data_IF_597902732887
#
_entry.id   IF_597902732887
#
_cell.length_a   1.000
_cell.length_b   1.000
_cell.length_c   1.000
_cell.angle_alpha   90.00
_cell.angle_beta   90.00
_cell.angle_gamma   90.00
#
_symmetry.space_group_name_H-M   'P 1'
#
loop_
_entity.id
_entity.type
_entity.pdbx_description
1 polymer ?
#
# COMPACT_ATOMS: atom_id res chain seq x y z
N UNK A 1 -9.17 31.36 -9.21
CA UNK A 1 -9.01 30.17 -10.25
C UNK A 1 -8.53 29.91 -11.02
N UNK A 2 -6.99 30.76 -11.27
CA UNK A 2 -5.55 30.58 -11.82
C UNK A 2 -4.89 29.23 -11.15
N UNK A 3 -4.91 29.54 -9.42
CA UNK A 3 -4.33 28.99 -8.72
C UNK A 3 -4.84 27.23 -9.02
N UNK A 4 -6.25 27.39 -9.16
CA UNK A 4 -7.13 25.95 -9.57
C UNK A 4 -6.60 25.30 -10.68
N UNK A 5 -7.07 25.99 -12.25
CA UNK A 5 -6.22 25.83 -13.29
C UNK A 5 -5.26 24.88 -13.25
N UNK A 6 -3.90 25.83 -12.67
CA UNK A 6 -2.56 24.84 -12.29
C UNK A 6 -2.93 24.27 -11.60
N UNK A 7 -3.53 23.49 -10.89
CA UNK A 7 -3.36 22.21 -10.37
C UNK A 7 -4.12 21.10 -11.14
N UNK A 8 -4.78 21.64 -11.56
CA UNK A 8 -5.52 20.27 -12.44
C UNK A 8 -5.21 19.98 -13.63
N UNK A 9 -3.70 20.83 -14.39
CA UNK A 9 -3.28 20.73 -14.98
C UNK A 9 -1.84 19.94 -14.65
N UNK A 10 -1.08 19.90 -13.37
CA UNK A 10 -0.62 19.35 -12.65
C UNK A 10 -0.96 17.94 -12.76
N UNK A 11 -2.49 17.76 -12.19
CA UNK A 11 -2.49 16.27 -11.37
C UNK A 11 -2.88 16.08 -13.03
N UNK A 12 -3.26 16.19 -14.36
CA UNK A 12 -3.79 15.90 -15.41
C UNK A 12 -1.97 15.25 -15.98
N UNK A 13 -1.10 16.20 -15.57
CA UNK A 13 0.42 15.54 -16.33
C UNK A 13 0.59 14.18 -15.21
N UNK A 14 0.50 14.72 -14.19
CA UNK A 14 0.45 13.31 -13.03
C UNK A 14 0.15 11.89 -13.63
N UNK A 15 -1.25 11.90 -13.91
CA UNK A 15 -2.41 11.30 -14.38
C UNK A 15 -1.82 10.31 -15.82
N UNK A 16 -1.30 11.14 -16.83
CA UNK A 16 -0.67 11.21 -18.03
C UNK A 16 0.38 9.80 -17.88
N UNK A 17 1.51 10.70 -17.02
CA UNK A 17 2.44 10.21 -16.92
C UNK A 17 2.22 8.54 -15.99
N UNK A 18 1.40 8.59 -14.94
CA UNK A 18 1.33 7.60 -14.33
C UNK A 18 0.58 5.96 -15.35
N UNK A 19 0.02 6.24 -16.28
CA UNK A 19 -0.62 5.62 -17.06
C UNK A 19 0.53 4.95 -18.33
N UNK A 20 1.09 6.19 -18.48
CA UNK A 20 2.44 6.06 -19.25
C UNK A 20 3.15 5.18 -18.54
N UNK A 21 3.90 5.46 -17.79
CA UNK A 21 4.93 4.43 -17.14
C UNK A 21 4.63 3.18 -16.86
N UNK A 22 3.03 2.96 -16.33
CA UNK A 22 2.38 1.43 -16.21
C UNK A 22 3.02 0.89 -17.53
N UNK A 23 2.53 1.90 -18.75
CA UNK A 23 2.89 0.83 -19.88
C UNK A 23 4.24 0.70 -20.54
N UNK A 24 5.13 1.14 -19.70
CA UNK A 24 6.89 0.74 -19.87
C UNK A 24 7.01 -0.17 -18.74
N UNK A 25 6.39 -0.15 -17.41
CA UNK A 25 7.01 -1.48 -16.74
C UNK A 25 6.14 -2.73 -17.01
N UNK A 26 5.20 -2.87 -17.49
CA UNK A 26 4.75 -3.90 -18.28
C UNK A 26 5.13 -4.68 -19.23
N UNK A 27 6.30 -3.87 -19.93
CA UNK A 27 7.91 -4.04 -20.54
C UNK A 27 8.62 -4.62 -19.86
N UNK A 28 8.72 -4.63 -18.36
CA UNK A 28 9.97 -5.29 -18.09
C UNK A 28 9.65 -6.75 -17.98
N UNK A 29 10.60 -7.32 -17.78
CA UNK A 29 10.48 -8.95 -17.06
C UNK A 29 9.80 -8.95 -15.67
N UNK A 30 9.02 -9.73 -15.58
CA UNK A 30 8.18 -10.42 -14.46
C UNK A 30 9.02 -10.82 -13.30
N UNK A 31 9.84 -11.63 -13.70
CA UNK A 31 11.07 -12.07 -12.67
C UNK A 31 11.70 -10.87 -11.87
N UNK A 32 11.61 -9.35 -12.10
CA UNK A 32 12.42 -8.49 -11.35
C UNK A 32 11.60 -8.78 -10.43
N UNK A 33 10.00 -8.74 -9.76
CA UNK A 33 9.44 -9.00 -8.73
C UNK A 33 8.99 -10.09 -8.21
N UNK A 34 9.33 -11.02 -9.10
CA UNK A 34 8.61 -12.26 -8.81
C UNK A 34 8.96 -13.59 -8.78
N UNK A 35 10.74 -13.65 -9.16
CA UNK A 35 11.93 -14.67 -9.14
C UNK A 35 11.72 -14.73 -7.79
N UNK A 36 12.16 -16.10 -7.37
CA UNK A 36 12.31 -17.22 -6.19
C UNK A 36 13.71 -18.05 -6.13
N UNK A 37 14.42 -17.73 -7.10
CA UNK A 37 15.01 -18.56 -7.55
C UNK A 37 16.74 -17.91 -8.25
N UNK A 38 17.60 -18.45 -7.96
CA UNK A 38 18.77 -17.93 -8.46
C UNK A 38 18.30 -17.54 -10.16
N UNK A 39 19.51 -16.16 -10.13
CA UNK A 39 19.34 -16.17 -12.01
C UNK A 39 19.78 -14.86 -12.42
N UNK A 40 19.69 -14.36 -13.84
CA UNK A 40 20.19 -12.99 -13.33
C UNK A 40 19.16 -12.44 -14.50
N UNK A 41 18.31 -11.48 -14.58
CA UNK A 41 17.20 -10.81 -15.18
C UNK A 41 18.04 -9.59 -16.20
N UNK A 42 17.45 -9.53 -16.88
CA UNK A 42 18.00 -8.59 -18.26
C UNK A 42 17.38 -7.67 -18.54
N UNK A 43 17.93 -6.31 -18.08
CA UNK A 43 16.46 -5.15 -18.50
C UNK A 43 17.37 -4.17 -19.50
N UNK A 44 16.75 -3.92 -20.58
CA UNK A 44 16.84 -3.08 -21.97
C UNK A 44 17.33 -1.92 -21.10
N UNK A 45 18.37 -0.83 -21.08
CA UNK A 45 18.71 0.58 -20.60
C UNK A 45 17.55 1.21 -21.50
N UNK A 46 17.04 1.44 -23.08
CA UNK A 46 16.22 2.01 -23.54
C UNK A 46 14.76 2.24 -22.49
N UNK A 47 14.59 1.15 -21.87
CA UNK A 47 12.85 1.42 -21.24
C UNK A 47 13.50 1.47 -19.88
N UNK A 48 14.28 1.74 -19.13
CA UNK A 48 15.25 2.47 -18.05
C UNK A 48 15.35 3.89 -18.29
N UNK A 49 15.80 4.39 -19.56
CA UNK A 49 15.79 5.69 -19.87
C UNK A 49 14.59 6.51 -20.27
N UNK A 50 13.75 5.63 -21.14
CA UNK A 50 12.11 5.93 -21.10
C UNK A 50 11.25 6.42 -19.84
N UNK A 51 11.24 5.28 -18.96
CA UNK A 51 10.97 5.63 -17.46
C UNK A 51 11.31 6.75 -16.83
N UNK A 52 12.57 6.94 -16.32
CA UNK A 52 13.16 8.20 -15.66
C UNK A 52 12.37 9.37 -16.56
N UNK A 53 12.97 9.42 -17.80
CA UNK A 53 12.61 10.33 -18.90
C UNK A 53 10.77 10.94 -18.64
N UNK A 54 10.05 9.93 -18.46
CA UNK A 54 8.76 10.26 -18.45
C UNK A 54 8.72 10.96 -16.64
N UNK A 55 9.22 10.04 -15.78
CA UNK A 55 9.17 10.97 -14.00
C UNK A 55 10.05 12.58 -14.18
N UNK A 56 10.75 12.41 -14.92
CA UNK A 56 11.88 13.90 -14.92
C UNK A 56 10.70 15.08 -15.47
N UNK A 57 10.07 14.45 -16.64
CA UNK A 57 8.84 15.16 -17.27
C UNK A 57 7.88 15.83 -16.46
N UNK A 58 7.37 15.17 -15.24
CA UNK A 58 6.93 15.66 -14.31
C UNK A 58 7.19 16.45 -13.54
N UNK A 59 8.19 15.87 -13.10
CA UNK A 59 9.32 16.58 -12.16
C UNK A 59 9.51 18.16 -12.74
N UNK A 60 9.51 18.41 -13.87
CA UNK A 60 10.05 19.40 -14.49
C UNK A 60 8.99 20.04 -14.73
N UNK A 61 7.87 19.73 -14.95
CA UNK A 61 6.46 20.25 -15.21
C UNK A 61 6.13 20.80 -13.93
N UNK A 62 6.20 20.19 -12.81
CA UNK A 62 5.30 20.81 -11.56
C UNK A 62 6.52 21.96 -11.28
N UNK A 63 8.10 21.85 -11.30
CA UNK A 63 8.85 23.21 -11.02
C UNK A 63 8.44 24.23 -12.09
N UNK A 64 8.41 24.10 -13.38
CA UNK A 64 7.83 24.93 -14.44
C UNK A 64 6.35 26.13 -13.57
N UNK A 65 6.13 25.36 -13.04
CA UNK A 65 4.78 25.99 -12.36
C UNK A 65 4.89 27.07 -11.32
N UNK A 66 6.04 26.33 -10.58
CA UNK A 66 6.29 26.96 -9.64
C UNK A 66 5.50 25.64 -7.78
N UNK A 67 6.34 26.39 -6.73
CA UNK A 67 6.04 25.56 -5.75
C UNK A 67 3.88 26.31 -5.55
N UNK A 68 3.48 25.49 -4.37
CA UNK A 68 2.04 25.71 -4.16
C UNK A 68 2.51 27.13 -3.40
N UNK A 69 1.15 28.29 -3.63
CA UNK A 69 1.28 29.81 -2.79
C UNK A 69 1.36 28.91 -1.28
N UNK A 70 2.08 29.54 -0.37
CA UNK A 70 1.91 29.27 1.03
C UNK A 70 0.65 30.00 1.61
N UNK A 71 0.09 29.60 1.53
CA UNK A 71 -0.97 29.50 2.92
C UNK A 71 -0.82 30.15 4.05
N UNK A 72 -1.47 30.77 5.18
CA UNK A 72 -0.36 31.00 6.58
C UNK A 72 -0.98 30.06 7.58
N UNK A 73 -1.46 28.53 7.38
CA UNK A 73 -1.51 27.56 7.90
C UNK A 73 -0.71 26.34 7.09
N UNK A 74 0.45 25.50 7.77
CA UNK A 74 0.79 24.92 6.69
C UNK A 74 -0.20 23.56 6.37
N UNK A 75 0.35 23.02 5.00
CA UNK A 75 -0.45 21.49 4.65
C UNK A 75 -0.48 20.50 5.46
N UNK A 76 0.17 20.09 6.36
CA UNK A 76 -0.12 19.40 7.70
C UNK A 76 -1.37 19.77 8.96
N UNK A 77 -0.82 21.02 9.47
CA UNK A 77 -1.71 21.14 10.11
C UNK A 77 -3.59 21.33 9.84
N UNK A 78 -3.74 21.98 8.35
CA UNK A 78 -5.01 21.73 7.32
C UNK A 78 -5.70 20.39 7.75
N UNK A 79 -4.53 19.69 7.07
CA UNK A 79 -5.14 18.05 6.57
C UNK A 79 -5.48 17.49 7.95
N UNK A 80 -4.94 17.66 9.43
CA UNK A 80 -5.01 17.37 11.08
C UNK A 80 -6.44 17.75 10.92
N UNK A 81 -6.11 18.98 11.18
CA UNK A 81 -7.77 19.60 11.03
C UNK A 81 -9.14 19.33 10.76
N UNK A 82 -9.10 19.01 9.20
CA UNK A 82 -9.65 18.02 8.25
C UNK A 82 -9.77 16.41 8.65
N UNK A 83 -9.11 16.20 8.96
CA UNK A 83 -9.28 14.70 9.50
C UNK A 83 -10.22 14.50 10.45
N UNK A 84 -9.78 15.14 12.17
CA UNK A 84 -10.70 15.92 12.65
C UNK A 84 -12.56 16.08 12.46
N UNK A 85 -12.48 16.93 11.57
CA UNK A 85 -13.49 17.26 10.78
C UNK A 85 -14.97 16.06 10.69
N UNK A 86 -13.75 15.50 9.68
CA UNK A 86 -14.22 14.27 9.15
C UNK A 86 -14.93 12.98 9.62
N UNK A 87 -13.81 12.64 11.04
CA UNK A 87 -14.13 11.98 11.82
C UNK A 87 -15.35 12.27 12.61
N UNK A 88 -15.53 13.70 13.33
CA UNK A 88 -16.53 14.36 14.04
C UNK A 88 -18.00 14.34 12.93
N UNK A 89 -17.63 14.28 11.69
CA UNK A 89 -18.92 14.30 10.47
C UNK A 89 -19.29 12.55 10.58
N UNK A 90 -18.46 11.48 10.39
CA UNK A 90 -18.97 10.36 10.70
C UNK A 90 -19.88 10.39 11.84
N UNK A 91 -19.31 10.65 13.44
CA UNK A 91 -19.85 10.07 14.49
C UNK A 91 -21.38 10.87 14.89
N UNK A 92 -21.08 12.02 14.28
CA UNK A 92 -22.65 12.68 14.59
C UNK A 92 -23.55 12.31 13.59
N UNK A 93 -23.20 12.36 12.27
CA UNK A 93 -24.73 12.29 11.10
C UNK A 93 -24.59 11.39 10.46
N UNK A 94 -23.77 10.38 10.32
CA UNK A 94 -23.79 9.30 9.75
C UNK A 94 -23.71 8.89 7.90
N UNK A 95 -24.19 10.28 7.70
CA UNK A 95 -24.62 11.02 5.98
C UNK A 95 -23.83 10.75 5.18
N UNK A 96 -23.88 10.07 4.69
CA UNK A 96 -23.12 9.78 3.61
C UNK A 96 -22.56 11.15 2.29
N UNK A 97 -24.06 12.04 2.04
CA UNK A 97 -23.53 12.95 1.20
C UNK A 97 -22.70 14.08 1.88
N UNK A 98 -22.81 14.62 3.66
CA UNK A 98 -21.98 15.47 4.04
C UNK A 98 -20.46 14.53 4.33
N UNK A 99 -20.72 13.65 4.76
CA UNK A 99 -18.78 12.68 4.90
C UNK A 99 -18.82 13.12 3.15
N UNK A 100 -18.86 11.98 2.56
CA UNK A 100 -18.69 12.34 0.96
C UNK A 100 -18.22 14.05 0.79
N UNK A 101 -19.24 15.21 0.72
CA UNK A 101 -18.44 16.81 0.48
C UNK A 101 -17.09 16.88 1.82
N UNK A 102 -17.30 16.57 3.01
CA UNK A 102 -15.97 16.85 3.82
C UNK A 102 -15.24 15.93 3.45
N UNK A 103 -15.02 15.00 3.00
CA UNK A 103 -13.55 14.49 2.78
C UNK A 103 -13.17 15.12 1.30
N UNK A 104 -14.18 15.72 0.50
CA UNK A 104 -13.64 15.81 -0.41
C UNK A 104 -13.06 17.44 -0.47
N UNK A 105 -13.00 17.83 0.82
CA UNK A 105 -12.57 19.42 0.83
C UNK A 105 -10.96 18.84 0.90
N UNK A 106 -10.54 18.04 1.57
CA UNK A 106 -9.12 18.22 2.05
C UNK A 106 -8.29 17.93 0.51
N UNK A 107 -8.73 18.19 -0.46
CA UNK A 107 -8.39 18.09 -2.04
C UNK A 107 -7.86 19.91 -2.15
N UNK A 108 -8.48 20.85 -1.22
CA UNK A 108 -8.35 22.16 -1.43
C UNK A 108 -7.32 22.57 -0.47
N UNK A 109 -6.66 21.83 0.18
CA UNK A 109 -5.58 21.65 1.54
C UNK A 109 -4.17 21.15 0.77
N UNK A 110 -4.44 20.29 -0.17
CA UNK A 110 -4.05 18.91 -1.16
C UNK A 110 -4.16 18.52 -2.32
N UNK A 111 -4.09 19.71 -3.21
CA UNK A 111 -4.59 19.15 -4.29
C UNK A 111 -4.11 18.01 -5.17
N UNK A 112 -2.84 17.94 -5.16
CA UNK A 112 -2.11 16.50 -5.68
C UNK A 112 -2.35 15.17 -4.81
N UNK A 113 -2.99 15.36 -3.62
CA UNK A 113 -3.70 14.25 -3.17
C UNK A 113 -4.61 13.43 -3.99
N UNK A 114 -5.26 14.36 -4.68
CA UNK A 114 -6.86 13.66 -5.38
C UNK A 114 -5.76 12.88 -6.38
N UNK A 115 -4.88 12.76 -7.45
CA UNK A 115 -4.47 11.97 -8.10
C UNK A 115 -3.77 10.49 -7.53
N UNK A 116 -2.89 11.38 -6.60
CA UNK A 116 -2.10 9.96 -6.12
C UNK A 116 -2.84 8.99 -5.05
N UNK A 117 -4.32 9.40 -4.47
CA UNK A 117 -5.44 8.73 -3.83
C UNK A 117 -6.18 8.08 -5.13
N UNK A 118 -6.01 8.12 -5.77
CA UNK A 118 -6.69 7.80 -7.55
C UNK A 118 -5.64 6.35 -7.86
N UNK A 119 -4.66 6.68 -8.36
CA UNK A 119 -3.40 5.88 -7.96
C UNK A 119 -3.33 4.89 -7.32
N UNK A 120 -3.54 5.29 -6.33
CA UNK A 120 -3.67 3.97 -4.99
C UNK A 120 -4.89 3.41 -4.94
N UNK A 121 -5.84 3.97 -5.25
CA UNK A 121 -7.39 3.22 -5.53
C UNK A 121 -6.90 2.29 -6.72
N UNK A 122 -6.45 2.93 -7.73
CA UNK A 122 -6.21 1.81 -8.92
C UNK A 122 -5.47 0.61 -8.08
N UNK A 123 -4.09 0.58 -7.98
CA UNK A 123 -3.20 -0.53 -7.35
C UNK A 123 -4.23 -1.33 -6.47
N UNK A 124 -4.78 -0.69 -5.62
CA UNK A 124 -5.59 -1.56 -4.45
C UNK A 124 -6.70 -2.46 -4.82
N UNK A 125 -7.31 -1.92 -5.90
CA UNK A 125 -8.59 -2.22 -6.28
C UNK A 125 -7.94 -3.77 -7.25
N UNK A 126 -6.94 -3.00 -8.75
CA UNK A 126 -6.26 -4.09 -9.35
C UNK A 126 -6.07 -5.50 -8.36
N UNK A 127 -5.21 -5.29 -6.99
CA UNK A 127 -4.36 -5.93 -6.64
C UNK A 127 -5.23 -6.75 -5.48
N UNK A 128 -6.02 -5.98 -4.93
CA UNK A 128 -7.08 -6.69 -3.81
C UNK A 128 -8.30 -6.88 -3.77
N UNK A 129 -8.77 -5.49 -4.32
CA UNK A 129 -10.69 -5.40 -4.07
C UNK A 129 -11.32 -6.14 -5.29
N UNK A 130 -10.47 -6.62 -6.58
CA UNK A 130 -11.20 -7.13 -7.68
C UNK A 130 -11.57 -8.67 -7.39
N UNK A 131 -10.96 -9.49 -6.62
CA UNK A 131 -11.23 -10.77 -5.95
C UNK A 131 -11.72 -10.74 -4.71
N UNK A 132 -12.07 -9.39 -4.13
CA UNK A 132 -13.03 -9.15 -3.37
C UNK A 132 -14.47 -9.90 -3.49
N UNK A 133 -14.56 -8.69 -4.79
CA UNK A 133 -15.68 -8.53 -5.38
C UNK A 133 -16.12 -9.99 -6.17
N UNK A 134 -15.39 -10.53 -6.52
CA UNK A 134 -15.47 -11.91 -7.37
C UNK A 134 -16.19 -13.14 -6.61
N UNK A 135 -15.27 -12.92 -5.34
CA UNK A 135 -15.77 -13.53 -4.10
C UNK A 135 -16.77 -13.07 -3.72
N UNK A 136 -17.64 -12.34 -3.57
CA UNK A 136 -18.99 -11.93 -3.03
C UNK A 136 -19.74 -12.38 -4.10
N UNK A 137 -19.73 -11.93 -5.38
CA UNK A 137 -20.28 -12.76 -6.25
C UNK A 137 -20.84 -14.52 -6.39
N UNK A 138 -19.21 -15.08 -5.88
CA UNK A 138 -19.25 -16.51 -6.00
C UNK A 138 -19.87 -16.68 -5.23
N UNK A 139 -19.88 -16.04 -3.67
CA UNK A 139 -20.47 -17.07 -2.67
C UNK A 139 -22.23 -16.19 -2.42
N UNK A 140 -22.13 -15.37 -2.99
CA UNK A 140 -23.39 -14.61 -3.39
C UNK A 140 -25.16 -15.91 -3.36
N UNK A 141 -24.93 -16.87 -4.58
CA UNK A 141 -24.85 -18.02 -4.48
C UNK A 141 -25.19 -19.21 -3.79
N UNK A 142 -24.32 -18.94 -2.60
CA UNK A 142 -24.28 -20.10 -1.23
C UNK A 142 -25.05 -19.73 -0.39
N UNK A 143 -26.23 -20.61 0.04
CA UNK A 143 -26.96 -20.30 1.37
C UNK A 143 -25.90 -20.09 2.57
N UNK A 144 -25.81 -18.85 2.82
CA UNK A 144 -24.79 -18.92 4.33
C UNK A 144 -26.10 -18.99 5.66
N UNK A 145 -25.35 -19.12 6.88
CA UNK A 145 -25.84 -18.96 7.92
C UNK A 145 -25.97 -17.86 8.45
N UNK A 146 -27.61 -17.57 8.42
CA UNK A 146 -27.87 -16.36 9.03
C UNK A 146 -27.39 -15.83 10.78
N UNK A 147 -27.31 -17.20 11.07
CA UNK A 147 -26.36 -16.87 12.72
C UNK A 147 -25.24 -16.64 12.75
N UNK A 148 -24.24 -16.54 11.75
CA UNK A 148 -23.11 -16.07 11.69
C UNK A 148 -23.06 -14.35 11.29
N UNK A 149 -23.77 -13.80 11.06
CA UNK A 149 -24.11 -12.24 10.81
C UNK A 149 -23.84 -11.67 12.22
N UNK A 150 -23.10 -10.70 11.94
CA UNK A 150 -22.63 -9.59 13.39
C UNK A 150 -23.09 -8.01 12.65
N UNK A 151 -24.11 -7.32 13.44
CA UNK A 151 -23.90 -6.14 13.08
C UNK A 151 -22.46 -4.76 13.66
N UNK A 152 -22.59 -4.00 12.36
CA UNK A 152 -21.73 -3.31 13.09
C UNK A 152 -22.21 -2.41 13.91
N UNK A 153 -22.11 -2.25 14.95
CA UNK A 153 -22.23 -1.40 16.27
C UNK A 153 -20.57 -0.84 16.97
N UNK A 154 -20.96 -0.68 17.94
CA UNK A 154 -20.03 0.04 19.05
C UNK A 154 -19.01 -1.15 19.45
N UNK A 155 -19.51 -2.50 19.42
CA UNK A 155 -19.12 -3.65 19.74
C UNK A 155 -17.89 -4.19 18.89
N UNK A 156 -18.46 -4.31 17.60
CA UNK A 156 -17.40 -4.96 16.85
C UNK A 156 -16.81 -3.78 16.07
N UNK A 157 -16.48 -2.46 16.94
CA UNK A 157 -15.83 -1.23 16.37
C UNK A 157 -15.07 -1.43 17.19
N UNK A 158 -15.12 -1.52 18.07
CA UNK A 158 -14.24 -1.84 19.93
C UNK A 158 -12.98 -2.60 19.04
N UNK A 159 -13.98 -3.46 18.92
CA UNK A 159 -13.42 -5.41 19.09
C UNK A 159 -11.85 -4.88 17.71
N UNK A 160 -12.67 -4.92 16.62
CA UNK A 160 -11.41 -4.44 15.84
C UNK A 160 -10.37 -3.31 15.84
N UNK A 161 -10.84 -2.26 16.27
CA UNK A 161 -10.03 -1.71 16.55
C UNK A 161 -8.79 -2.40 17.77
N UNK A 162 -9.20 -2.27 18.92
CA UNK A 162 -8.95 -3.57 19.77
C UNK A 162 -7.59 -4.03 19.22
N UNK A 163 -7.98 -5.39 18.88
CA UNK A 163 -7.21 -6.22 17.78
C UNK A 163 -5.74 -5.32 16.71
N UNK A 164 -6.71 -4.87 16.16
CA UNK A 164 -5.49 -3.34 15.13
C UNK A 164 -4.56 -3.06 16.05
N UNK A 165 -4.79 -2.67 17.66
CA UNK A 165 -3.90 -2.40 18.31
C UNK A 165 -2.86 -3.40 18.95
N UNK A 166 -3.57 -4.08 19.12
CA UNK A 166 -2.92 -5.42 19.69
C UNK A 166 -2.06 -6.14 18.94
N UNK A 167 -2.43 -6.23 17.87
CA UNK A 167 -1.30 -6.55 16.52
C UNK A 167 -0.55 -5.27 16.69
N UNK A 168 -0.65 -4.74 16.30
CA UNK A 168 0.47 -3.05 16.35
C UNK A 168 1.61 -3.35 18.00
N UNK A 169 0.81 -3.24 18.76
CA UNK A 169 1.64 -3.32 19.93
C UNK A 169 2.32 -4.63 19.37
N UNK A 170 2.07 -5.70 19.36
CA UNK A 170 2.86 -7.37 19.22
C UNK A 170 4.08 -6.88 18.45
N UNK A 171 4.02 -6.47 17.29
CA UNK A 171 5.18 -5.94 16.59
C UNK A 171 5.99 -4.37 16.95
N UNK A 172 4.90 -3.67 17.62
CA UNK A 172 6.25 -2.18 17.91
C UNK A 172 7.10 -2.89 19.23
N UNK A 173 6.63 -4.26 20.31
CA UNK A 173 7.13 -4.15 21.11
C UNK A 173 7.62 -5.81 21.47
N UNK A 174 7.24 -6.91 20.71
CA UNK A 174 7.59 -7.98 20.89
C UNK A 174 7.90 -8.77 19.40
N UNK A 175 7.66 -8.55 18.48
CA UNK A 175 7.65 -9.52 17.48
C UNK A 175 8.33 -8.31 16.08
N UNK A 176 9.59 -8.96 15.51
CA UNK A 176 9.94 -8.63 14.03
C UNK A 176 10.12 -10.10 13.20
N UNK A 177 9.67 -10.52 12.47
CA UNK A 177 9.70 -11.47 11.34
C UNK A 177 11.46 -12.34 11.33
N UNK A 178 12.44 -11.53 11.72
CA UNK A 178 13.94 -11.88 11.92
C UNK A 178 13.94 -11.17 12.77
N UNK A 179 14.12 -10.83 13.76
CA UNK A 179 14.81 -10.24 15.16
C UNK A 179 13.84 -9.64 16.17
N UNK A 180 14.26 -8.87 16.73
CA UNK A 180 13.86 -7.90 17.83
C UNK A 180 13.54 -6.46 17.23
N UNK A 181 12.54 -5.95 17.83
CA UNK A 181 12.11 -4.46 17.67
C UNK A 181 13.25 -3.38 17.55
N UNK A 182 13.47 -2.69 16.86
CA UNK A 182 14.12 -0.89 17.97
C UNK A 182 13.23 -0.57 18.85
N UNK A 183 13.97 -0.14 20.47
CA UNK A 183 13.11 0.38 20.65
C UNK A 183 13.45 1.50 21.28
N UNK A 184 12.75 2.62 20.53
CA UNK A 184 12.50 3.48 20.62
C UNK A 184 12.69 4.72 22.02
N UNK A 185 12.90 5.49 22.14
CA UNK A 185 12.60 6.34 23.53
C UNK A 185 10.99 6.76 23.79
N UNK A 186 10.59 6.32 25.26
CA UNK A 186 9.25 6.45 25.75
C UNK A 186 8.47 7.57 24.63
N UNK A 187 9.27 9.27 24.56
CA UNK A 187 8.43 10.57 23.87
C UNK A 187 8.26 9.85 22.78
N UNK A 188 9.26 9.05 21.79
CA UNK A 188 8.87 8.75 20.46
C UNK A 188 7.76 7.54 20.34
N UNK A 189 7.85 7.00 21.05
CA UNK A 189 6.96 6.15 20.84
C UNK A 189 5.90 6.69 21.43
N UNK A 190 5.50 7.52 22.49
CA UNK A 190 4.09 8.17 22.12
C UNK A 190 3.54 8.93 21.15
N UNK A 191 4.68 9.50 20.50
CA UNK A 191 4.40 10.24 19.36
C UNK A 191 3.64 9.05 18.06
N UNK A 192 4.44 8.06 18.07
CA UNK A 192 4.25 7.37 17.19
C UNK A 192 2.68 6.15 17.60
N UNK A 193 2.62 6.44 19.03
CA UNK A 193 1.28 5.87 19.22
C UNK A 193 -0.02 6.95 19.06
N UNK A 194 0.26 7.90 19.03
CA UNK A 194 -0.90 9.05 18.74
C UNK A 194 -1.04 9.90 17.97
N UNK A 195 0.11 10.08 16.66
CA UNK A 195 -0.03 10.23 15.19
C UNK A 195 0.16 9.51 14.49
N UNK A 196 0.57 8.01 14.69
CA UNK A 196 0.71 7.20 13.90
C UNK A 196 -0.71 6.41 13.68
N UNK A 197 -1.87 6.14 14.91
CA UNK A 197 -2.99 5.92 15.10
C UNK A 197 -3.97 6.99 14.66
N UNK A 198 -3.99 8.70 14.63
CA UNK A 198 -4.35 9.14 13.92
C UNK A 198 -3.95 9.24 12.37
N UNK A 199 -2.99 8.76 11.60
CA UNK A 199 -3.00 8.84 10.56
C UNK A 199 -3.26 7.47 10.25
N UNK A 200 -2.78 6.43 10.24
CA UNK A 200 -3.47 4.79 9.90
C UNK A 200 -4.43 4.01 10.29
N UNK A 201 -4.84 4.86 11.20
CA UNK A 201 -5.60 3.71 12.02
C UNK A 201 -7.24 4.36 12.14
N UNK A 202 -7.57 5.48 12.06
CA UNK A 202 -8.57 6.15 12.06
C UNK A 202 -9.54 5.79 10.72
N UNK A 203 -8.62 5.55 9.57
CA UNK A 203 -9.36 4.85 8.06
C UNK A 203 -10.77 3.89 8.98
N UNK A 204 -10.20 2.67 9.80
CA UNK A 204 -10.80 1.61 10.32
C UNK A 204 -12.20 2.17 10.70
N UNK A 205 -11.82 2.95 11.89
CA UNK A 205 -12.55 3.89 12.54
C UNK A 205 -14.11 4.34 11.29
N UNK A 206 -13.30 5.14 10.62
CA UNK A 206 -14.34 5.70 9.46
C UNK A 206 -15.21 4.67 8.57
N UNK A 207 -14.51 3.90 8.08
CA UNK A 207 -14.99 2.54 7.61
C UNK A 207 -16.69 1.90 7.95
N UNK A 208 -16.11 1.81 9.20
CA UNK A 208 -16.82 1.13 10.42
C UNK A 208 -18.09 1.49 11.01
N UNK A 209 -17.89 3.19 11.03
CA UNK A 209 -18.71 4.17 11.85
C UNK A 209 -19.68 4.66 9.88
N UNK A 210 -19.13 4.42 9.17
CA UNK A 210 -20.02 5.15 7.90
C UNK A 210 -20.79 3.68 7.65
N UNK A 211 -20.75 2.34 8.15
CA UNK A 211 -21.49 1.51 8.05
C UNK A 211 -22.27 0.97 9.33
N UNK A 212 -22.49 1.95 9.93
CA UNK A 212 -22.76 1.41 11.51
C UNK A 212 -24.70 0.47 10.93
N UNK A 213 -24.79 -0.38 11.42
CA UNK A 213 -26.20 -1.44 11.28
C UNK A 213 -26.40 -2.07 10.11
N UNK A 214 -25.17 -1.89 9.50
CA UNK A 214 -24.95 -3.27 8.43
C UNK A 214 -24.56 -4.49 9.22
N UNK A 215 -25.16 -5.49 8.39
CA UNK A 215 -24.65 -6.81 8.91
C UNK A 215 -23.34 -7.75 7.57
N UNK A 216 -22.70 -8.09 8.69
CA UNK A 216 -21.80 -8.64 7.99
C UNK A 216 -21.27 -10.13 7.95
N UNK A 217 -21.38 -10.77 7.25
CA UNK A 217 -21.95 -12.43 7.60
C UNK A 217 -20.04 -12.86 7.47
N UNK A 218 -19.85 -13.39 8.85
CA UNK A 218 -18.73 -14.36 9.13
C UNK A 218 -18.54 -15.41 8.73
N UNK A 219 -19.44 -15.63 8.34
CA UNK A 219 -19.18 -17.06 7.38
C UNK A 219 -18.62 -16.75 5.83
N UNK A 220 -19.03 -15.88 5.61
CA UNK A 220 -18.49 -15.37 4.02
C UNK A 220 -17.19 -15.17 4.10
N UNK A 221 -16.70 -14.45 4.95
CA UNK A 221 -15.46 -14.36 5.46
C UNK A 221 -14.51 -15.66 5.94
N UNK A 222 -14.92 -16.46 6.45
CA UNK A 222 -13.76 -17.96 6.85
C UNK A 222 -13.97 -18.57 5.45
N UNK A 223 -15.20 -18.85 4.99
CA UNK A 223 -15.44 -19.70 3.41
C UNK A 223 -14.52 -18.90 2.56
N UNK A 224 -14.22 -17.74 2.12
CA UNK A 224 -13.24 -16.85 1.61
C UNK A 224 -12.21 -17.25 1.87
N UNK A 225 -11.46 -17.41 2.70
CA UNK A 225 -10.49 -17.56 3.80
C UNK A 225 -9.86 -18.97 3.17
N UNK A 226 -10.88 -20.26 3.48
CA UNK A 226 -10.61 -21.50 3.24
C UNK A 226 -10.08 -21.51 1.68
N UNK A 227 -12.06 -21.20 1.16
CA UNK A 227 -11.52 -21.57 -0.57
C UNK A 227 -10.55 -20.74 -1.68
N UNK A 228 -10.22 -19.19 -0.96
CA UNK A 228 -9.28 -19.10 -1.86
C UNK A 228 -9.75 -17.95 -2.34
N UNK A 229 -11.11 -17.86 -2.73
CA UNK A 229 -11.66 -16.88 -4.21
C UNK A 229 -11.06 -15.70 -4.39
N UNK A 230 -10.87 -14.99 -3.20
CA UNK A 230 -10.42 -13.85 -3.55
C UNK A 230 -8.96 -13.52 -3.61
N UNK A 231 -7.91 -14.48 -3.25
CA UNK A 231 -6.47 -14.68 -3.05
C UNK A 231 -6.67 -15.38 -4.94
N UNK A 232 -7.19 -16.63 -5.40
CA UNK A 232 -6.99 -16.88 -6.58
C UNK A 232 -7.31 -15.47 -7.71
N UNK A 233 -8.27 -14.93 -7.23
CA UNK A 233 -8.30 -13.93 -8.16
C UNK A 233 -7.58 -12.74 -8.62
N UNK A 234 -7.05 -12.46 -7.11
CA UNK A 234 -6.09 -11.28 -7.00
C UNK A 234 -4.54 -11.54 -7.69
N UNK A 235 -4.12 -13.13 -7.50
CA UNK A 235 -3.10 -13.55 -7.83
C UNK A 235 -2.85 -13.31 -9.48
N UNK A 236 -4.05 -13.52 -10.11
CA UNK A 236 -4.58 -13.66 -11.40
C UNK A 236 -4.12 -12.95 -11.85
N UNK A 237 -5.05 -11.54 -11.64
CA UNK A 237 -4.85 -10.13 -11.60
C UNK A 237 -3.50 -9.61 -12.18
N UNK A 238 -2.41 -10.12 -10.61
CA UNK A 238 -1.12 -9.47 -10.60
C UNK A 238 -0.22 -10.16 -11.46
N UNK A 239 -0.11 -11.32 -11.83
CA UNK A 239 0.34 -11.87 -13.22
C UNK A 239 -0.12 -11.19 -14.56
N UNK A 240 -1.38 -10.91 -14.37
CA UNK A 240 -1.64 -10.75 -15.93
C UNK A 240 -1.95 -9.52 -16.15
N UNK A 241 -2.17 -8.49 -15.01
CA UNK A 241 -2.13 -7.43 -15.53
C UNK A 241 -1.07 -6.23 -15.63
N UNK A 242 -0.53 -6.12 -13.30
CA UNK A 242 0.46 -5.17 -13.32
C UNK A 242 0.65 -6.52 -12.09
N UNK A 243 1.61 -6.67 -11.52
CA UNK A 243 2.06 -7.00 -10.10
C UNK A 243 1.76 -5.61 -9.29
N UNK A 244 1.56 -6.32 -7.90
CA UNK A 244 1.31 -5.07 -6.84
C UNK A 244 2.73 -4.39 -7.08
N UNK A 245 4.05 -4.97 -7.15
CA UNK A 245 5.34 -4.59 -6.19
C UNK A 245 5.96 -3.56 -7.77
N UNK A 246 5.32 -3.89 -8.99
CA UNK A 246 5.49 -2.79 -9.85
C UNK A 246 4.69 -1.63 -9.93
N UNK A 247 3.17 -1.76 -9.47
CA UNK A 247 2.46 -0.33 -9.35
C UNK A 247 2.73 0.24 -8.36
N UNK A 248 3.01 -0.29 -6.87
CA UNK A 248 3.41 0.36 -5.94
C UNK A 248 4.91 0.95 -6.00
N UNK A 249 5.92 0.52 -6.58
CA UNK A 249 7.10 1.15 -6.96
C UNK A 249 6.90 2.66 -7.86
N UNK A 250 5.87 2.58 -9.05
CA UNK A 250 5.80 3.37 -9.71
C UNK A 250 4.96 4.53 -8.80
N UNK A 251 3.93 4.53 -7.95
CA UNK A 251 3.06 5.28 -7.31
C UNK A 251 3.71 5.86 -5.98
N UNK A 252 4.41 4.79 -5.67
CA UNK A 252 5.34 5.68 -4.66
C UNK A 252 6.47 6.63 -5.12
N UNK A 253 6.89 6.11 -6.23
CA UNK A 253 7.92 7.31 -6.84
C UNK A 253 7.61 8.57 -7.06
N UNK A 254 6.02 8.51 -7.42
CA UNK A 254 5.89 9.40 -7.95
C UNK A 254 5.19 10.51 -7.30
N UNK A 255 4.47 9.66 -5.74
CA UNK A 255 4.29 10.38 -4.44
C UNK A 255 5.84 11.00 -3.93
N UNK A 256 6.58 10.60 -3.77
CA UNK A 256 8.06 11.20 -3.99
C UNK A 256 8.47 12.47 -4.46
N UNK A 257 8.18 12.83 -5.92
CA UNK A 257 8.27 13.70 -6.42
C UNK A 257 7.88 15.27 -6.17
N UNK A 258 8.96 16.13 -6.19
CA UNK A 258 8.90 17.79 -5.50
C UNK A 258 7.51 18.25 -5.39
N UNK A 259 7.06 18.52 -4.72
CA UNK A 259 5.92 19.01 -4.90
C UNK A 259 4.49 18.46 -4.54
N UNK A 260 4.51 17.38 -5.18
CA UNK A 260 4.06 16.32 -4.91
C UNK A 260 3.62 15.66 -3.42
N UNK A 261 5.26 15.15 -2.86
CA UNK A 261 5.30 14.68 -1.37
C UNK A 261 4.64 15.89 -0.68
N UNK A 262 4.71 16.81 -0.29
CA UNK A 262 4.08 17.80 0.12
C UNK A 262 2.64 17.52 0.55
N UNK A 263 1.74 17.48 -0.45
CA UNK A 263 0.28 17.12 -0.03
C UNK A 263 -0.07 15.42 -0.54
N UNK A 264 0.68 14.77 -0.60
CA UNK A 264 0.59 13.14 -0.52
C UNK A 264 0.77 12.63 1.00
N UNK A 265 2.19 12.41 0.19
CA UNK A 265 2.87 11.07 1.00
C UNK A 265 3.77 11.66 2.09
N UNK A 266 3.85 12.70 2.24
CA UNK A 266 4.69 13.47 3.47
C UNK A 266 4.12 13.42 5.20
N UNK A 267 2.55 12.72 4.99
CA UNK A 267 1.98 12.41 6.51
C UNK A 267 2.29 10.91 6.37
N UNK A 268 2.84 10.29 6.11
CA UNK A 268 3.03 9.51 6.51
C UNK A 268 4.52 9.06 6.78
N UNK A 269 5.49 10.27 5.92
CA UNK A 269 6.46 10.27 6.87
C UNK A 269 6.95 11.31 7.62
N UNK A 270 5.76 11.60 8.35
CA UNK A 270 5.64 12.34 8.85
C UNK A 270 6.53 12.28 10.40
N UNK A 271 6.70 11.17 10.84
CA UNK A 271 7.58 10.54 11.97
C UNK A 271 8.61 9.95 11.50
N UNK A 272 10.14 10.22 11.68
CA UNK A 272 11.09 9.69 11.66
C UNK A 272 11.10 7.86 11.89
N UNK A 273 12.09 6.79 11.37
CA UNK A 273 12.23 5.70 11.67
C UNK A 273 11.31 5.06 12.08
N UNK A 274 9.83 4.89 11.25
CA UNK A 274 8.65 4.18 10.81
C UNK A 274 8.68 2.93 12.21
N UNK A 275 7.48 2.58 12.63
CA UNK A 275 7.27 1.90 13.34
C UNK A 275 5.69 1.17 13.32
N UNK A 276 5.42 -0.35 13.60
CA UNK A 276 4.13 -0.73 13.01
C UNK A 276 2.50 0.02 13.45
N UNK A 277 3.34 1.19 13.99
CA UNK A 277 2.04 1.96 14.78
C UNK A 277 1.78 3.29 13.57
N UNK A 278 2.68 3.53 12.51
CA UNK A 278 2.19 4.08 11.33
C UNK A 278 2.18 3.23 10.22
N UNK A 279 2.52 1.92 10.11
CA UNK A 279 1.39 1.14 8.93
C UNK A 279 0.10 1.22 9.05
N UNK A 280 -0.69 1.93 7.71
CA UNK A 280 -1.61 1.85 7.31
C UNK A 280 -2.20 0.24 6.81
N UNK A 281 -3.34 0.53 6.79
CA UNK A 281 -4.04 -0.99 6.76
C UNK A 281 -3.91 -0.80 5.31
N UNK A 282 -3.67 -0.07 4.24
CA UNK A 282 -3.95 -0.65 3.00
C UNK A 282 -2.58 0.35 2.18
N UNK A 283 -1.56 -0.48 2.32
CA UNK A 283 -0.17 -0.04 2.65
C UNK A 283 0.50 1.29 3.06
N UNK A 284 1.43 1.88 2.76
CA UNK A 284 2.14 2.73 3.28
C UNK A 284 1.33 4.50 3.27
N UNK A 285 -0.04 4.37 2.75
CA UNK A 285 -0.61 5.82 2.50
C UNK A 285 -0.82 6.29 3.65
N UNK A 286 -0.84 7.84 3.15
CA UNK A 286 -1.25 9.25 4.54
C UNK A 286 -3.13 8.87 4.29
N UNK A 287 -3.28 9.58 5.09
CA UNK A 287 -4.53 9.64 5.14
C UNK A 287 -5.45 10.59 4.12
N UNK A 288 -4.30 11.78 3.49
CA UNK A 288 -4.67 12.17 2.13
C UNK A 288 -5.15 11.81 1.08
N UNK A 289 -4.20 10.32 1.36
CA UNK A 289 -4.33 9.29 -0.12
C UNK A 289 -5.31 8.50 0.01
N UNK A 290 -6.35 8.64 1.12
CA UNK A 290 -7.03 7.51 1.11
C UNK A 290 -8.66 7.15 1.13
N UNK A 291 -8.79 8.73 0.31
CA UNK A 291 -9.89 8.99 -0.14
C UNK A 291 -10.96 7.90 -1.21
N UNK A 292 -10.56 7.46 -2.15
CA UNK A 292 -10.86 6.55 -3.15
C UNK A 292 -11.02 5.43 -2.71
N UNK A 293 -10.05 4.52 -1.94
CA UNK A 293 -10.31 3.44 -1.57
C UNK A 293 -11.14 3.27 0.52
N UNK A 294 -11.31 4.39 0.39
CA UNK A 294 -12.17 4.38 2.11
C UNK A 294 -14.04 4.52 1.37
N UNK A 295 -14.32 5.42 0.31
CA UNK A 295 -15.10 5.28 -0.44
C UNK A 295 -16.00 4.08 -0.93
N UNK A 296 -14.57 3.22 -1.49
CA UNK A 296 -14.74 1.90 -1.84
C UNK A 296 -15.15 1.10 -0.95
N UNK A 297 -14.44 0.61 0.08
CA UNK A 297 -14.77 0.09 1.30
C UNK A 297 -16.28 0.10 1.92
N UNK A 298 -16.57 1.63 1.98
CA UNK A 298 -17.67 1.62 1.98
C UNK A 298 -19.02 1.42 1.01
N UNK A 299 -18.70 1.64 -0.02
CA UNK A 299 -19.71 1.19 -1.09
C UNK A 299 -19.68 -0.11 -0.87
N UNK A 300 -18.56 -0.98 -0.67
CA UNK A 300 -18.90 -2.28 -0.92
C UNK A 300 -19.78 -2.81 0.30
N UNK A 301 -20.14 -2.23 1.55
CA UNK A 301 -20.75 -2.59 2.86
C UNK A 301 -22.36 -2.06 2.24
N UNK A 302 -21.90 -0.65 1.92
CA UNK A 302 -23.69 0.00 2.17
C UNK A 302 -24.36 -0.38 0.98
N UNK A 303 -23.60 -0.73 -0.01
CA UNK A 303 -24.88 -1.06 -1.15
C UNK A 303 -24.59 -2.46 -1.81
N UNK A 304 -23.11 -3.20 -1.90
CA UNK A 304 -23.23 -4.60 -1.98
C UNK A 304 -23.75 -5.31 -1.18
N UNK A 305 -23.76 -5.01 0.29
CA UNK A 305 -23.88 -5.81 1.47
C UNK A 305 -23.02 -6.61 1.57
N UNK A 306 -21.31 -6.35 1.03
CA UNK A 306 -20.21 -6.86 1.00
C UNK A 306 -19.54 -6.69 2.32
N UNK A 307 -19.03 -7.42 3.41
CA UNK A 307 -18.06 -7.31 4.41
C UNK A 307 -16.58 -6.42 3.53
N UNK A 308 -16.76 -5.16 4.69
CA UNK A 308 -15.10 -4.44 4.24
C UNK A 308 -13.93 -5.17 3.67
N UNK A 309 -13.48 -4.69 2.27
CA UNK A 309 -12.03 -5.44 2.17
C UNK A 309 -10.88 -6.07 3.05
N UNK A 310 -11.02 -4.54 3.69
CA UNK A 310 -9.63 -4.89 4.98
C UNK A 310 -9.93 -6.20 5.77
N UNK A 311 -11.38 -6.30 5.96
CA UNK A 311 -11.18 -7.47 6.70
C UNK A 311 -11.13 -8.85 6.03
N UNK A 312 -10.97 -9.19 4.89
CA UNK A 312 -10.29 -10.57 4.10
C UNK A 312 -9.40 -11.07 4.52
N UNK A 313 -9.23 -12.39 4.93
CA UNK A 313 -7.78 -13.02 5.19
C UNK A 313 -6.72 -12.76 4.67
N UNK A 314 -7.12 -11.83 3.15
CA UNK A 314 -5.63 -11.48 2.36
C UNK A 314 -5.03 -10.25 2.67
N UNK A 315 -6.14 -9.72 3.13
CA UNK A 315 -5.54 -7.93 3.58
C UNK A 315 -5.42 -8.12 5.02
N UNK A 316 -6.10 -8.46 5.92
CA UNK A 316 -5.22 -8.80 7.41
C UNK A 316 -3.88 -9.32 7.26
N UNK A 317 -3.77 -10.37 6.45
CA UNK A 317 -2.46 -11.12 6.22
C UNK A 317 -1.48 -9.60 5.92
N UNK A 318 -1.51 -9.01 4.62
CA UNK A 318 -0.97 -8.08 4.63
C UNK A 318 -0.91 -6.60 5.08
N UNK A 319 -1.65 -6.50 6.28
CA UNK A 319 -1.61 -5.52 7.24
C UNK A 319 -0.74 -6.30 8.59
N UNK A 320 -0.67 -7.40 8.46
CA UNK A 320 0.12 -7.69 9.51
C UNK A 320 1.58 -7.90 9.11
N UNK A 321 2.17 -8.13 7.39
CA UNK A 321 3.08 -8.19 7.09
C UNK A 321 3.62 -6.50 6.95
N UNK A 322 2.23 -5.22 6.68
CA UNK A 322 2.47 -3.93 6.73
C UNK A 322 3.40 -3.42 8.09
N UNK A 323 2.86 -3.98 8.93
CA UNK A 323 3.34 -3.78 10.50
C UNK A 323 4.21 -4.38 10.69
N UNK A 324 4.98 -5.64 10.29
CA UNK A 324 6.54 -6.18 10.74
C UNK A 324 7.28 -4.94 9.45
N UNK A 325 6.94 -4.59 8.56
CA UNK A 325 7.58 -4.01 7.36
C UNK A 325 7.90 -2.62 7.74
N UNK A 326 7.09 -2.20 8.63
CA UNK A 326 7.01 -0.59 8.85
C UNK A 326 8.15 -0.87 10.22
N UNK A 327 8.28 -1.89 10.72
CA UNK A 327 9.12 -1.63 12.49
C UNK A 327 10.58 -1.74 12.41
N UNK A 328 10.93 -0.90 12.55
CA UNK A 328 12.79 -0.94 12.57
C UNK A 328 13.36 -1.94 13.18
N UNK A 329 14.26 -2.35 13.12
CA UNK A 329 14.66 -3.76 14.18
C UNK A 329 16.17 -3.70 14.32
N UNK A 330 16.59 -4.14 15.37
CA UNK A 330 17.73 -3.92 16.17
C UNK A 330 19.18 -4.24 15.82
N UNK A 331 20.30 -3.30 15.84
CA UNK A 331 20.97 -3.98 15.42
C UNK A 331 21.88 -4.78 16.15
N UNK A 332 22.93 -6.12 15.68
CA UNK A 332 23.49 -6.14 14.04
C UNK A 332 22.34 -7.25 13.31
N UNK A 333 21.66 -6.22 12.45
CA UNK A 333 20.94 -7.04 11.25
C UNK A 333 21.76 -7.19 10.31
N UNK A 334 21.80 -8.17 9.43
CA UNK A 334 22.19 -8.85 8.67
C UNK A 334 21.79 -8.06 7.53
N UNK A 335 20.43 -8.29 7.10
CA UNK A 335 20.12 -7.65 5.82
C UNK A 335 20.20 -6.46 6.19
N UNK A 336 19.34 -5.63 5.04
CA UNK A 336 19.55 -4.26 5.03
C UNK A 336 17.89 -3.76 5.32
N UNK A 337 17.64 -2.86 6.09
CA UNK A 337 16.23 -2.27 6.32
C UNK A 337 15.80 -1.42 5.52
N UNK A 338 15.42 -1.94 4.00
CA UNK A 338 15.12 -1.33 2.95
C UNK A 338 14.08 -0.48 3.00
N UNK A 339 13.14 -1.16 3.34
CA UNK A 339 11.80 -0.54 3.42
C UNK A 339 11.67 0.95 4.70
N UNK A 340 12.42 0.44 5.61
CA UNK A 340 12.21 1.41 7.11
C UNK A 340 13.55 2.46 6.91
N UNK A 341 14.68 2.13 6.27
CA UNK A 341 15.27 3.23 5.21
C UNK A 341 14.82 4.34 4.68
N UNK A 342 14.08 3.81 3.97
CA UNK A 342 12.88 4.62 3.04
C UNK A 342 11.98 5.92 3.53
N UNK A 343 11.87 5.14 4.91
CA UNK A 343 11.72 6.59 5.92
C UNK A 343 12.12 7.14 6.43
N UNK A 344 13.59 7.23 6.44
CA UNK A 344 14.94 7.91 6.71
C UNK A 344 15.24 8.64 5.23
N UNK A 345 15.34 8.35 4.27
CA UNK A 345 15.86 9.52 3.05
C UNK A 345 14.45 9.59 2.05
N UNK A 346 13.27 9.31 1.95
CA UNK A 346 12.45 9.68 1.26
C UNK A 346 12.47 9.02 -0.70
N UNK A 347 13.83 9.71 -0.83
CA UNK A 347 13.83 9.48 -2.11
C UNK A 347 15.02 8.28 -2.74
N UNK A 348 14.46 7.28 -1.88
CA UNK A 348 15.52 6.18 -1.83
C UNK A 348 14.82 4.87 -1.93
N UNK A 349 14.88 3.72 -2.21
CA UNK A 349 13.93 2.77 -1.91
C UNK A 349 12.36 2.82 -2.07
N UNK A 350 12.02 3.03 -3.11
CA UNK A 350 10.65 3.06 -3.19
C UNK A 350 10.27 1.96 -3.70
N UNK A 351 10.56 0.92 -3.87
CA UNK A 351 10.13 -0.44 -3.98
C UNK A 351 9.98 -0.77 -2.54
N UNK A 352 9.07 -2.27 -1.90
CA UNK A 352 8.60 -2.41 -0.86
C UNK A 352 9.24 -3.57 0.07
N UNK A 353 9.88 -4.68 -0.91
CA UNK A 353 10.37 -6.00 -0.38
C UNK A 353 11.01 -6.31 -1.03
N UNK A 354 11.63 -5.82 -2.14
CA UNK A 354 12.11 -5.93 -3.47
C UNK A 354 13.52 -4.92 -3.95
N UNK A 355 14.35 -4.85 -4.00
CA UNK A 355 15.29 -3.76 -4.57
C UNK A 355 15.47 -3.54 -5.97
N UNK A 356 14.66 -4.83 -6.90
CA UNK A 356 15.25 -4.73 -7.96
C UNK A 356 14.95 -4.19 -8.89
N UNK A 357 13.66 -2.84 -9.13
CA UNK A 357 13.55 -1.66 -9.61
C UNK A 357 13.99 -0.28 -9.33
N UNK A 358 14.35 -0.14 -7.95
CA UNK A 358 14.82 0.36 -7.85
C UNK A 358 16.67 0.97 -8.01
N UNK A 359 17.01 -0.70 -8.25
CA UNK A 359 18.81 -1.23 -9.17
C UNK A 359 18.33 -0.92 -10.34
N UNK A 360 17.27 -1.00 -10.95
CA UNK A 360 16.75 -0.49 -12.75
C UNK A 360 16.97 0.85 -12.62
N UNK A 361 16.33 1.45 -11.61
CA UNK A 361 16.00 3.16 -12.18
C UNK A 361 16.81 4.29 -11.19
N UNK A 362 18.03 3.49 -10.41
CA UNK A 362 19.32 3.82 -10.09
C UNK A 362 18.40 5.13 -8.19
N UNK A 363 17.46 4.38 -7.51
CA UNK A 363 16.85 4.93 -6.95
C UNK A 363 16.92 4.17 -5.65
N UNK A 364 17.86 3.19 -5.35
CA UNK A 364 17.98 2.75 -4.40
C UNK A 364 19.54 3.41 -3.29
N UNK A 365 19.50 2.68 -2.08
CA UNK A 365 20.29 3.97 -1.37
C UNK A 365 21.59 3.52 -1.56
N UNK A 366 22.41 4.76 -1.97
CA UNK A 366 23.96 4.17 -2.00
C UNK A 366 24.64 3.67 -0.77
N UNK A 367 24.99 2.39 -0.99
CA UNK A 367 25.60 1.69 -0.23
C UNK A 367 27.40 1.24 -0.77
N UNK A 368 28.12 1.61 0.24
CA UNK A 368 29.29 1.08 -0.13
C UNK A 368 29.56 -0.41 -0.89
N UNK A 369 28.48 -0.64 -0.79
CA UNK A 369 28.49 -2.54 -1.06
C UNK A 369 27.68 -2.78 -2.39
N UNK A 370 28.51 -3.26 -3.56
CA UNK A 370 27.96 -3.57 -4.79
C UNK A 370 26.55 -4.40 -4.67
N UNK A 371 26.46 -4.78 -3.83
CA UNK A 371 25.35 -6.32 -3.20
C UNK A 371 24.30 -5.47 -1.88
N UNK A 372 23.01 -5.95 -2.58
CA UNK A 372 22.49 -5.62 -1.42
C UNK A 372 21.23 -6.63 -0.81
N UNK A 373 21.41 -6.81 0.61
CA UNK A 373 20.79 -8.17 0.93
C UNK A 373 19.47 -7.91 1.08
N UNK A 374 18.50 -8.35 1.13
CA UNK A 374 17.17 -7.98 1.32
C UNK A 374 16.20 -8.98 1.13
N UNK A 375 15.31 -9.64 2.60
CA UNK A 375 14.48 -10.32 2.59
C UNK A 375 14.93 -11.98 1.81
N UNK A 376 16.27 -12.37 2.31
CA UNK A 376 16.63 -13.61 2.18
C UNK A 376 16.91 -14.06 0.77
N UNK A 377 17.50 -12.98 0.39
CA UNK A 377 18.05 -12.89 -1.32
C UNK A 377 18.86 -11.67 -1.55
N UNK A 378 19.99 -11.58 -2.13
CA UNK A 378 21.10 -10.84 -2.79
C UNK A 378 20.97 -10.59 -4.04
N UNK A 379 20.94 -8.96 -4.16
CA UNK A 379 21.02 -8.62 -5.06
C UNK A 379 22.29 -7.64 -5.67
N UNK A 380 22.57 -8.12 -6.99
CA UNK A 380 23.58 -7.09 -7.41
C UNK A 380 23.24 -6.57 -9.20
N UNK A 381 23.77 -5.55 -9.25
CA UNK A 381 23.46 -4.85 -10.52
C UNK A 381 25.19 -4.71 -11.47
N UNK A 382 24.76 -5.56 -12.75
CA UNK A 382 25.71 -5.46 -13.59
C UNK A 382 25.19 -4.33 -14.77
N UNK A 383 26.21 -3.39 -15.10
CA UNK A 383 25.80 -2.83 -16.52
C UNK A 383 26.43 -3.03 -18.11
N UNK A 384 26.04 -3.00 -19.04
CA UNK A 384 26.25 -3.29 -20.15
C UNK A 384 26.48 -2.07 -20.82
N UNK A 385 26.57 -1.54 -22.44
CA UNK A 385 26.38 -0.45 -23.36
C UNK A 385 24.61 -0.44 -23.69
N UNK A 386 23.91 -1.65 -23.44
CA UNK A 386 22.62 -1.59 -24.15
C UNK A 386 21.56 -2.24 -22.97
N UNK A 387 21.95 -3.11 -21.95
CA UNK A 387 21.33 -3.27 -20.82
C UNK A 387 21.92 -3.03 -19.30
N UNK A 388 21.04 -3.38 -18.60
CA UNK A 388 21.31 -3.63 -17.08
C UNK A 388 20.88 -5.08 -16.52
N UNK A 389 21.91 -5.77 -15.69
CA UNK A 389 21.94 -7.19 -15.37
C UNK A 389 21.23 -6.83 -13.99
N UNK A 390 20.25 -7.55 -13.82
CA UNK A 390 20.07 -7.92 -12.33
C UNK A 390 20.29 -9.24 -11.47
N UNK A 391 21.32 -9.59 -10.95
CA UNK A 391 21.77 -11.03 -10.72
C UNK A 391 21.09 -11.21 -8.91
N UNK A 392 20.19 -12.60 -9.08
CA UNK A 392 19.59 -12.80 -7.65
C UNK A 392 20.14 -13.54 -7.56
N UNK A 393 20.87 -13.77 -6.33
CA UNK A 393 21.00 -15.38 -5.25
C UNK A 393 20.24 -15.46 -4.23
N UNK A 394 19.53 -16.45 -4.09
CA UNK A 394 18.28 -16.42 -2.94
C UNK A 394 19.08 -17.57 -1.68
N UNK A 395 19.67 -16.41 -0.27
CA UNK A 395 19.82 -17.21 0.55
C UNK A 395 19.02 -17.94 1.59
N UNK A 396 17.59 -17.42 1.13
CA UNK A 396 17.42 -17.67 2.88
C UNK A 396 15.60 -17.84 1.66
N UNK A 397 15.17 -19.16 1.63
CA UNK A 397 13.80 -19.05 0.63
C UNK A 397 12.70 -19.01 1.45
N UNK A 398 12.70 -19.56 2.69
CA UNK A 398 11.95 -19.27 3.52
C UNK A 398 11.31 -17.51 4.16
N UNK A 399 12.48 -16.86 4.09
CA UNK A 399 12.38 -15.36 4.52
C UNK A 399 11.97 -14.87 2.99
N UNK A 400 12.18 -15.55 2.01
CA UNK A 400 11.89 -15.12 0.54
C UNK A 400 10.73 -14.96 0.25
N UNK A 401 10.24 -16.56 0.54
CA UNK A 401 8.42 -16.75 0.87
C UNK A 401 7.65 -15.86 1.43
N UNK A 402 8.34 -15.51 2.98
CA UNK A 402 7.69 -14.71 3.82
C UNK A 402 7.36 -13.36 3.31
N UNK A 403 8.30 -12.87 2.82
CA UNK A 403 8.27 -11.34 2.30
C UNK A 403 7.72 -11.30 1.02
N UNK A 404 7.83 -12.25 -0.03
CA UNK A 404 6.73 -12.02 -1.44
C UNK A 404 5.59 -12.59 -0.81
N UNK A 405 4.53 -11.54 -1.16
CA UNK A 405 2.99 -11.66 -0.84
C UNK A 405 2.37 -13.14 -0.85
N UNK A 406 3.07 -14.19 -1.22
CA UNK A 406 2.48 -15.16 -1.42
C UNK A 406 1.54 -15.91 -0.83
N UNK A 407 0.56 -16.12 -1.77
CA UNK A 407 -0.67 -17.30 -0.77
C UNK A 407 0.11 -18.08 0.72
N UNK A 408 -0.57 -18.38 1.21
CA UNK A 408 -0.15 -19.00 2.20
C UNK A 408 -0.05 -20.88 1.87
N UNK A 409 1.10 -21.66 2.36
CA UNK A 409 1.19 -22.66 2.42
C UNK A 409 0.69 -23.69 1.92
N UNK A 410 -0.75 -23.96 3.21
CA UNK A 410 -1.61 -24.63 3.24
C UNK A 410 -3.05 -24.21 1.88
N UNK A 411 -2.55 -23.18 0.87
CA UNK A 411 -3.24 -22.72 -0.05
C UNK A 411 -2.72 -23.66 -1.68
N UNK A 412 -1.76 -24.31 -1.30
CA UNK A 412 -0.66 -24.36 -2.60
C UNK A 412 -1.46 -25.79 -3.08
N UNK A 413 -2.23 -26.71 -1.69
CA UNK A 413 -2.84 -28.30 -2.73
C UNK A 413 -3.91 -27.63 -3.27
N UNK A 414 -4.88 -26.46 -3.24
CA UNK A 414 -6.19 -26.13 -3.49
C UNK A 414 -5.63 -25.23 -5.03
N UNK A 415 -4.39 -24.79 -4.64
CA UNK A 415 -4.26 -24.23 -6.16
C UNK A 415 -3.48 -24.74 -7.19
N UNK A 416 -2.90 -26.28 -6.78
CA UNK A 416 -2.56 -27.16 -7.32
C UNK A 416 -3.96 -28.40 -7.89
N UNK A 417 -5.07 -28.22 -7.20
CA UNK A 417 -6.06 -28.90 -7.67
C UNK A 417 -6.82 -28.07 -8.59
N UNK A 418 -7.09 -26.88 -8.31
CA UNK A 418 -7.77 -26.17 -9.96
C UNK A 418 -6.41 -25.63 -10.91
N UNK A 419 -5.22 -25.63 -10.89
CA UNK A 419 -4.25 -25.96 -11.80
C UNK A 419 -4.83 -27.42 -13.09
N UNK A 420 -4.84 -28.80 -12.30
CA UNK A 420 -5.12 -30.18 -12.66
C UNK A 420 -7.11 -29.85 -13.03
N UNK A 421 -7.85 -28.99 -12.27
CA UNK A 421 -8.83 -28.55 -13.22
C UNK A 421 -9.48 -28.23 -14.35
N UNK A 422 -8.37 -26.49 -14.62
CA UNK A 422 -8.41 -25.58 -15.29
C UNK A 422 -6.92 -25.20 -15.56
N UNK A 423 -6.67 -25.92 -17.04
CA UNK A 423 -5.05 -26.16 -17.71
C UNK A 423 -5.60 -25.08 -18.38
N UNK A 424 -4.72 -23.65 -17.72
CA UNK A 424 -4.62 -22.53 -18.42
C UNK A 424 -3.84 -23.20 -20.04
N UNK A 425 -4.36 -23.08 -21.11
CA UNK A 425 -3.62 -23.42 -22.13
C UNK A 425 -3.38 -22.28 -23.10
#
# INVERSE_FOLDING_TARGET
MERAARYLEVNFVILRAFISGIATLSQLPHELWSSTKNGVVVVPKRLTQEYIGKIDAVAQAIRQKGPPPQAGLSTHSLLVMHRWLWIGTALVSCDMRIFVAVGLLQFLAAPYSLVCSFMLFVMHFNTMCLGHLASGLALSVVPLPSCCSVEIGSAVIGMVLLLDFAATAYYAFWACSDGLPKKLPLRETLYHMIYGTFQAKTYILLVLTMCWGYRINLAWLALDAVVGISPLVNNFMQRTVLSWESLFYHIHRMEHLPGVYEHAHRMHHYLPDGTAWDAHVHSGAGFPEEWFYLMHDIFLVRVLGLPPPFMTYRLLKYQLGNKDGHQRRMEPYKEEQYHQDHHLFHRKNFGFNRPCLDMVFDTYKPTMKKRLEVNGAIYSKEETSDSIMIHIEVVDEKLLSISSQRPAGWQQPFLKLMRFLWPLH
#
